data_IF_608775183187
#
_entry.id   IF_608775183187
#
_cell.length_a   1.000
_cell.length_b   1.000
_cell.length_c   1.000
_cell.angle_alpha   90.00
_cell.angle_beta   90.00
_cell.angle_gamma   90.00
#
_symmetry.space_group_name_H-M   'P 1'
#
loop_
_entity.id
_entity.type
_entity.pdbx_description
1 polymer ?
#
# COMPACT_ATOMS: atom_id res chain seq x y z
N UNK A 1 27.19 -56.18 35.89
CA UNK A 1 26.29 -56.34 34.56
C UNK A 1 26.59 -55.78 33.88
N UNK A 2 26.49 -55.71 32.49
CA UNK A 2 26.16 -56.96 30.93
C UNK A 2 24.45 -56.65 30.92
N UNK A 3 24.17 -55.73 29.83
CA UNK A 3 23.27 -55.51 28.52
C UNK A 3 21.64 -55.78 28.90
N UNK A 4 20.77 -55.11 28.37
CA UNK A 4 20.48 -54.50 26.80
C UNK A 4 19.93 -53.73 26.36
N UNK A 5 20.15 -53.25 24.89
CA UNK A 5 19.33 -52.14 24.66
C UNK A 5 17.69 -52.38 24.41
N UNK A 6 17.05 -51.75 24.15
CA UNK A 6 15.59 -51.64 22.84
C UNK A 6 15.78 -50.53 22.20
N UNK A 7 15.34 -50.98 20.94
CA UNK A 7 15.13 -50.37 19.87
C UNK A 7 13.32 -49.51 19.86
N UNK A 8 13.80 -48.22 19.50
CA UNK A 8 12.56 -47.31 19.03
C UNK A 8 13.02 -46.96 17.92
N UNK A 9 12.61 -47.32 16.33
CA UNK A 9 12.77 -46.36 15.74
C UNK A 9 11.22 -45.75 15.40
N UNK A 10 12.09 -44.43 14.64
CA UNK A 10 10.58 -43.58 14.65
C UNK A 10 11.13 -42.83 13.11
N UNK A 11 11.19 -43.05 12.25
CA UNK A 11 11.60 -43.03 11.48
C UNK A 11 10.30 -42.15 10.38
N UNK A 12 10.43 -40.53 10.95
CA UNK A 12 9.04 -39.91 10.49
C UNK A 12 9.30 -39.08 8.92
N UNK A 13 9.87 -40.15 7.50
CA UNK A 13 10.01 -39.73 6.54
C UNK A 13 8.64 -38.46 5.98
N UNK A 14 8.66 -36.93 6.61
CA UNK A 14 8.23 -36.27 5.81
C UNK A 14 8.33 -36.21 4.86
N UNK A 15 8.41 -36.07 3.39
CA UNK A 15 8.12 -35.17 2.15
C UNK A 15 7.17 -33.81 2.44
N UNK A 16 8.46 -32.67 2.33
CA UNK A 16 7.68 -31.24 2.56
C UNK A 16 8.33 -30.79 0.86
N UNK A 17 7.98 -31.08 -0.42
CA UNK A 17 8.21 -30.57 -1.46
C UNK A 17 7.81 -29.39 -1.93
N UNK A 18 9.58 -28.89 -2.08
CA UNK A 18 9.29 -27.14 -2.58
C UNK A 18 8.67 -26.13 -1.86
N UNK A 19 9.44 -25.04 -1.07
CA UNK A 19 9.40 -24.16 -1.14
C UNK A 19 9.99 -23.68 -2.07
N UNK A 20 9.40 -22.55 -3.09
CA UNK A 20 10.32 -21.70 -4.00
C UNK A 20 10.58 -19.91 -2.74
N UNK A 21 11.76 -20.01 -2.43
CA UNK A 21 12.25 -18.45 -1.59
C UNK A 21 11.71 -17.75 -2.80
N UNK A 22 10.30 -17.29 -3.42
CA UNK A 22 10.34 -16.35 -4.13
C UNK A 22 9.13 -15.60 -3.95
N UNK A 23 9.43 -14.23 -2.65
CA UNK A 23 8.84 -13.43 -2.41
C UNK A 23 9.53 -12.33 -1.72
N UNK A 24 10.57 -12.18 -2.41
CA UNK A 24 11.52 -10.70 -1.50
C UNK A 24 10.75 -9.82 -2.21
N UNK A 25 9.10 -9.31 -1.74
CA UNK A 25 8.71 -7.68 -1.82
C UNK A 25 9.12 -6.78 -1.59
N UNK A 26 10.43 -6.39 -2.42
CA UNK A 26 11.11 -5.13 -2.44
C UNK A 26 10.18 -3.43 -1.58
N UNK A 27 9.93 -3.77 0.07
CA UNK A 27 9.59 -2.56 0.60
C UNK A 27 9.81 -1.78 -0.08
N UNK A 28 8.75 -0.57 -0.47
CA UNK A 28 8.97 1.01 -0.71
C UNK A 28 9.69 1.54 0.51
N UNK A 29 10.91 1.65 0.46
CA UNK A 29 11.72 2.46 0.86
C UNK A 29 11.17 3.98 0.90
N UNK A 30 11.07 4.82 1.91
CA UNK A 30 9.82 6.07 1.88
C UNK A 30 11.26 7.22 2.18
N UNK A 31 12.32 7.53 1.47
CA UNK A 31 13.04 8.23 1.90
C UNK A 31 13.55 9.06 1.17
N UNK A 32 13.01 9.04 -0.51
CA UNK A 32 13.12 10.69 -1.42
C UNK A 32 12.16 10.71 -2.34
N UNK A 33 11.60 12.07 -2.14
CA UNK A 33 10.73 12.65 -3.35
C UNK A 33 11.10 11.75 -4.59
N UNK A 34 12.70 11.48 -4.93
CA UNK A 34 12.94 11.66 -6.61
C UNK A 34 12.63 10.24 -6.77
N UNK A 35 12.33 9.07 -6.03
CA UNK A 35 12.24 7.55 -6.23
C UNK A 35 10.95 7.71 -7.05
N UNK A 36 10.74 6.66 -7.97
CA UNK A 36 9.41 6.08 -8.56
C UNK A 36 8.81 4.75 -8.30
N UNK A 37 7.68 4.86 -7.17
CA UNK A 37 7.20 3.59 -6.74
C UNK A 37 6.46 3.05 -8.18
N UNK A 38 6.11 1.73 -8.30
CA UNK A 38 5.21 0.95 -8.79
C UNK A 38 3.96 0.27 -8.54
N UNK A 39 3.08 0.67 -7.61
CA UNK A 39 2.38 0.13 -6.34
C UNK A 39 0.90 -0.56 -7.39
N UNK A 40 0.26 -1.79 -7.02
CA UNK A 40 -0.96 -2.22 -7.18
C UNK A 40 -1.69 -2.59 -6.61
N UNK A 41 -3.09 -2.02 -7.07
CA UNK A 41 -3.87 -2.21 -5.71
C UNK A 41 -5.46 -1.83 -6.21
N UNK A 42 -6.79 -2.01 -6.07
CA UNK A 42 -8.36 -1.70 -6.12
C UNK A 42 -7.84 -0.28 -5.89
N UNK A 43 -8.58 0.44 -7.00
CA UNK A 43 -8.71 1.91 -6.90
C UNK A 43 -10.24 2.07 -6.04
N UNK A 44 -10.20 3.25 -4.77
CA UNK A 44 -11.24 3.61 -3.88
C UNK A 44 -11.51 4.71 -4.39
N UNK A 45 -12.82 5.41 -3.90
CA UNK A 45 -12.79 6.64 -3.17
C UNK A 45 -13.65 7.00 -2.14
N UNK A 46 -13.56 7.69 -1.17
CA UNK A 46 -14.63 8.27 -0.33
C UNK A 46 -14.61 9.77 -0.29
N UNK A 47 -16.19 10.18 0.23
CA UNK A 47 -16.12 11.42 0.41
C UNK A 47 -15.92 11.77 1.84
N UNK A 48 -14.96 12.75 1.87
CA UNK A 48 -13.97 13.38 3.27
C UNK A 48 -14.56 14.92 3.53
N UNK A 49 -15.01 15.01 4.73
CA UNK A 49 -15.31 16.38 5.32
C UNK A 49 -13.42 17.19 5.01
N UNK A 50 -13.80 18.43 4.88
CA UNK A 50 -12.08 19.17 5.27
C UNK A 50 -11.91 19.06 6.50
N UNK A 51 -10.89 19.24 7.38
CA UNK A 51 -10.92 19.28 8.55
C UNK A 51 -11.40 20.67 9.36
N UNK A 52 -11.59 20.72 10.66
CA UNK A 52 -12.85 21.27 11.54
C UNK A 52 -11.87 22.95 11.23
N UNK A 53 -12.83 23.75 11.09
CA UNK A 53 -12.44 25.13 10.86
C UNK A 53 -12.34 25.36 9.32
N UNK A 54 -12.01 24.69 8.26
CA UNK A 54 -11.80 24.71 6.82
C UNK A 54 -13.93 25.29 6.45
N UNK A 55 -13.87 25.83 7.04
CA UNK A 55 -15.76 25.90 6.85
C UNK A 55 -16.66 27.09 7.87
N UNK A 56 -15.30 28.43 8.52
CA UNK A 56 -16.97 28.97 8.62
C UNK A 56 -17.94 29.24 8.26
N UNK A 57 -18.37 29.02 7.29
CA UNK A 57 -20.01 28.85 6.97
C UNK A 57 -19.82 27.37 6.69
N UNK A 58 -21.16 26.72 6.92
CA UNK A 58 -21.50 25.89 6.79
C UNK A 58 -22.09 25.44 5.36
N UNK A 59 -22.34 26.47 4.75
CA UNK A 59 -22.56 26.65 3.26
C UNK A 59 -21.19 26.24 2.17
N UNK A 60 -19.68 26.45 3.00
CA UNK A 60 -18.29 26.59 2.32
C UNK A 60 -17.82 25.14 2.84
N UNK A 61 -18.65 23.91 3.72
CA UNK A 61 -18.27 22.87 3.87
C UNK A 61 -18.16 21.64 2.80
N UNK A 62 -17.46 21.80 1.66
CA UNK A 62 -17.60 21.11 0.42
C UNK A 62 -16.82 19.62 0.87
N UNK A 63 -17.54 18.41 1.05
CA UNK A 63 -17.57 17.40 0.80
C UNK A 63 -16.06 16.81 -0.19
N UNK A 64 -15.17 16.49 -0.58
CA UNK A 64 -14.10 16.38 -1.25
C UNK A 64 -13.79 14.60 -0.95
N UNK A 65 -13.66 14.36 -2.68
CA UNK A 65 -13.68 13.02 -3.02
C UNK A 65 -12.31 12.84 -2.93
N UNK A 66 -11.89 12.05 -1.73
CA UNK A 66 -10.36 11.69 -1.86
C UNK A 66 -10.32 10.53 -2.32
N UNK A 67 -9.14 10.08 -3.02
CA UNK A 67 -8.88 8.51 -3.88
C UNK A 67 -8.00 7.91 -2.75
N UNK A 68 -7.75 6.63 -2.97
CA UNK A 68 -6.94 5.50 -2.19
C UNK A 68 -6.57 4.39 -3.12
N UNK A 69 -5.50 3.96 -3.05
CA UNK A 69 -5.22 2.56 -3.67
C UNK A 69 -4.89 1.59 -2.32
N UNK A 70 -6.01 0.55 -2.58
CA UNK A 70 -6.12 -0.26 -1.73
C UNK A 70 -5.30 -1.58 -1.75
N UNK A 71 -4.52 -2.46 -1.21
CA UNK A 71 -3.82 -3.58 -1.63
C UNK A 71 -4.71 -4.92 -1.23
N UNK A 72 -4.38 -5.81 -2.43
CA UNK A 72 -5.24 -6.88 -1.93
C UNK A 72 -4.46 -7.34 -0.98
N UNK A 73 -3.02 -7.44 -0.43
CA UNK A 73 -2.44 -7.61 1.21
C UNK A 73 -1.57 -6.58 1.56
N UNK A 74 -1.63 -6.63 2.87
CA UNK A 74 -0.65 -5.13 3.64
C UNK A 74 0.87 -5.22 3.13
N UNK A 75 0.94 -4.00 2.47
CA UNK A 75 2.28 -3.63 2.13
C UNK A 75 3.06 -3.18 3.05
N UNK A 76 4.43 -3.56 3.16
CA UNK A 76 5.26 -3.60 3.83
C UNK A 76 5.58 -2.00 3.48
N UNK A 77 6.01 -0.93 4.45
CA UNK A 77 6.59 0.29 3.92
C UNK A 77 7.45 1.19 5.01
N UNK A 78 8.62 1.40 4.25
CA UNK A 78 9.08 1.88 5.76
C UNK A 78 9.73 3.60 5.17
N UNK A 79 9.17 4.06 6.13
CA UNK A 79 9.12 5.49 6.06
C UNK A 79 9.34 6.35 7.32
N UNK A 80 9.99 8.31 7.44
CA UNK A 80 10.47 8.77 8.50
C UNK A 80 9.12 9.18 9.02
N UNK A 81 9.04 9.16 10.44
CA UNK A 81 8.08 9.66 11.07
C UNK A 81 8.30 11.42 11.42
N UNK A 82 7.69 12.18 11.96
CA UNK A 82 7.67 13.39 12.38
C UNK A 82 9.13 13.86 13.32
N UNK A 83 9.88 12.70 13.74
CA UNK A 83 10.64 13.01 14.31
C UNK A 83 12.11 12.24 12.80
N UNK A 84 11.54 12.25 11.90
CA UNK A 84 12.52 11.34 11.45
C UNK A 84 13.32 10.55 11.53
N UNK A 85 13.03 9.50 12.24
CA UNK A 85 13.34 8.40 12.20
C UNK A 85 12.81 7.48 11.42
N UNK A 86 13.54 6.04 10.90
CA UNK A 86 12.64 5.33 9.79
C UNK A 86 11.69 4.15 10.75
N UNK A 87 10.48 4.21 10.45
CA UNK A 87 9.62 3.17 11.13
C UNK A 87 8.70 2.21 10.21
N UNK A 88 8.71 0.94 10.13
CA UNK A 88 8.41 0.04 9.16
C UNK A 88 6.82 -0.06 9.75
N UNK A 89 6.09 -0.01 8.65
CA UNK A 89 4.88 0.33 8.74
C UNK A 89 3.85 -0.54 7.94
N UNK A 90 2.65 -1.33 8.06
CA UNK A 90 2.10 -2.72 7.44
C UNK A 90 0.94 -1.45 6.73
N UNK A 91 0.64 -1.15 5.71
CA UNK A 91 -0.54 -0.63 5.13
C UNK A 91 -1.31 -1.58 4.20
N UNK A 92 -2.89 -1.47 4.45
CA UNK A 92 -3.44 -1.85 3.55
C UNK A 92 -4.26 -1.36 2.49
N UNK A 93 -4.05 0.01 2.50
CA UNK A 93 -4.39 1.32 1.54
C UNK A 93 -3.17 2.05 1.62
N UNK A 94 -2.69 3.21 0.64
CA UNK A 94 -2.49 4.53 0.54
C UNK A 94 -3.21 5.76 -0.11
N UNK A 95 -2.98 6.93 0.29
CA UNK A 95 -3.93 7.84 -0.03
C UNK A 95 -3.00 8.23 -1.83
N UNK A 96 -4.17 7.78 -2.97
CA UNK A 96 -3.50 8.79 -4.14
C UNK A 96 -3.93 10.68 -4.73
N UNK A 97 -3.13 11.11 -4.80
CA UNK A 97 -2.76 12.43 -5.43
C UNK A 97 -2.68 12.90 -6.80
N UNK A 98 -3.28 13.71 -7.20
CA UNK A 98 -2.51 14.14 -8.41
C UNK A 98 -2.92 15.63 -8.42
N UNK A 99 -1.66 16.44 -9.37
CA UNK A 99 -1.59 17.71 -9.18
C UNK A 99 -2.72 17.94 -10.96
N UNK A 100 -2.66 16.70 -11.77
CA UNK A 100 -3.16 17.39 -13.07
C UNK A 100 -4.88 16.81 -12.99
N UNK A 101 -5.82 17.42 -13.10
CA UNK A 101 -6.82 17.26 -13.74
C UNK A 101 -7.42 16.38 -14.56
N UNK A 102 -6.82 15.70 -15.20
CA UNK A 102 -6.63 14.96 -16.55
C UNK A 102 -6.48 13.52 -15.62
N UNK A 103 -5.26 13.61 -14.77
CA UNK A 103 -5.13 12.19 -14.20
C UNK A 103 -6.33 12.31 -13.11
N UNK A 104 -6.67 13.00 -12.50
CA UNK A 104 -7.61 12.84 -11.25
C UNK A 104 -9.15 12.29 -12.34
N UNK A 105 -9.65 12.94 -13.34
CA UNK A 105 -10.17 12.04 -13.99
C UNK A 105 -10.04 11.02 -14.30
N UNK A 106 -8.98 10.47 -15.08
CA UNK A 106 -8.32 9.02 -14.87
C UNK A 106 -8.45 8.16 -14.01
N UNK A 107 -8.04 8.32 -12.44
CA UNK A 107 -8.38 7.58 -11.66
C UNK A 107 -9.98 8.09 -11.16
N UNK A 108 -10.53 8.71 -11.28
CA UNK A 108 -11.97 8.93 -10.88
C UNK A 108 -12.68 7.57 -12.05
N UNK A 109 -12.37 7.62 -13.47
CA UNK A 109 -13.20 6.70 -13.90
C UNK A 109 -12.50 5.22 -13.75
N UNK A 110 -11.54 4.78 -13.09
CA UNK A 110 -11.14 3.91 -12.52
C UNK A 110 -11.73 3.33 -11.34
N UNK A 111 -12.51 4.40 -10.06
CA UNK A 111 -12.99 3.85 -8.99
C UNK A 111 -13.82 2.29 -9.06
N UNK A 112 -13.52 1.42 -8.14
CA UNK A 112 -13.85 0.30 -8.26
C UNK A 112 -12.67 -0.89 -8.83
N UNK A 113 -11.94 -0.41 -9.40
CA UNK A 113 -11.23 -1.59 -10.41
C UNK A 113 -9.84 -1.65 -10.06
N UNK A 114 -9.01 -3.04 -10.32
CA UNK A 114 -7.81 -3.10 -10.19
C UNK A 114 -6.90 -1.91 -11.31
N UNK A 115 -5.90 -1.37 -10.81
CA UNK A 115 -4.51 -0.61 -11.66
C UNK A 115 -3.55 -0.79 -11.05
N UNK A 116 -2.83 -0.44 -11.78
CA UNK A 116 -1.05 -0.21 -11.62
C UNK A 116 -1.18 1.15 -11.42
N UNK A 117 -0.60 1.51 -10.25
CA UNK A 117 0.06 3.43 -10.74
C UNK A 117 1.42 3.61 -10.31
N UNK A 118 2.04 4.51 -10.95
CA UNK A 118 3.39 4.95 -10.88
C UNK A 118 3.69 6.30 -10.24
N UNK A 119 4.48 6.31 -9.46
CA UNK A 119 4.75 7.97 -9.37
C UNK A 119 5.20 7.41 -7.81
N UNK A 120 5.60 9.09 -7.15
CA UNK A 120 6.10 9.19 -5.94
C UNK A 120 5.02 9.26 -5.01
N UNK A 121 5.94 9.00 -3.39
CA UNK A 121 5.77 8.27 -1.93
C UNK A 121 6.22 9.20 -1.40
N UNK A 122 5.62 9.55 -0.35
CA UNK A 122 5.96 10.56 0.51
C UNK A 122 5.31 9.85 2.27
N UNK A 123 6.02 9.97 3.17
CA UNK A 123 5.08 9.86 4.59
C UNK A 123 4.53 11.08 4.52
N UNK A 124 2.80 11.22 4.85
CA UNK A 124 2.11 12.06 5.16
C UNK A 124 2.67 13.70 6.07
N UNK A 125 2.41 15.03 5.22
CA UNK A 125 3.26 16.36 6.29
C UNK A 125 2.26 17.43 6.41
N UNK A 126 0.53 17.02 6.42
CA UNK A 126 -0.23 18.17 6.05
C UNK A 126 -1.90 17.05 6.51
N UNK A 127 -1.97 18.40 7.50
CA UNK A 127 -4.30 17.73 7.83
C UNK A 127 -4.64 17.63 6.61
N UNK A 128 -4.32 17.48 5.25
CA UNK A 128 -5.13 17.31 4.49
C UNK A 128 -4.61 16.13 3.58
N UNK A 129 -4.04 15.06 4.76
CA UNK A 129 -3.71 13.73 4.36
C UNK A 129 -4.19 12.60 5.40
N UNK A 130 -4.89 11.50 4.85
CA UNK A 130 -5.47 11.05 5.57
C UNK A 130 -5.21 9.67 5.64
N UNK A 131 -3.86 9.44 5.12
CA UNK A 131 -3.04 8.31 5.70
C UNK A 131 -2.02 8.40 5.72
N UNK A 132 -1.16 7.61 6.61
CA UNK A 132 0.36 7.64 6.99
C UNK A 132 1.48 8.05 5.81
N UNK A 133 0.83 7.42 4.45
CA UNK A 133 1.43 7.35 3.37
C UNK A 133 0.81 7.76 2.25
N UNK A 134 0.95 8.83 1.49
CA UNK A 134 0.90 9.38 -0.17
C UNK A 134 1.04 9.04 -0.77
N UNK A 135 0.64 9.08 -2.10
CA UNK A 135 1.53 8.86 -3.18
C UNK A 135 0.77 9.76 -4.92
N UNK A 136 1.92 10.57 -5.54
CA UNK A 136 1.66 11.45 -6.40
C UNK A 136 1.50 10.34 -8.11
N UNK A 137 0.20 10.15 -8.20
CA UNK A 137 -0.05 9.77 -9.31
C UNK A 137 0.32 10.57 -10.59
N UNK A 138 1.74 9.92 -11.42
CA UNK A 138 2.38 10.58 -12.63
C UNK A 138 1.66 9.17 -13.89
N UNK A 139 1.03 8.32 -13.62
CA UNK A 139 0.76 7.53 -14.31
C UNK A 139 -0.46 5.85 -14.29
N UNK A 140 -1.65 5.58 -14.17
CA UNK A 140 -2.33 5.22 -14.19
C UNK A 140 -2.93 4.10 -14.87
N UNK A 141 -2.80 2.68 -15.03
CA UNK A 141 -3.04 1.96 -15.88
C UNK A 141 -3.80 0.57 -15.48
N UNK A 142 -4.67 -0.03 -16.55
CA UNK A 142 -5.46 -1.16 -15.95
C UNK A 142 -4.84 -2.37 -15.33
N UNK A 143 -4.97 -2.78 -14.72
CA UNK A 143 -4.66 -4.03 -14.09
C UNK A 143 -5.75 -5.46 -14.45
N UNK A 144 -5.36 -6.42 -14.68
CA UNK A 144 -6.69 -7.26 -14.71
C UNK A 144 -6.66 -7.54 -13.57
N UNK A 145 -8.00 -7.81 -12.95
CA UNK A 145 -8.70 -8.21 -11.53
C UNK A 145 -8.32 -9.83 -10.78
N UNK A 146 -8.06 -10.61 -12.30
CA UNK A 146 -7.41 -12.21 -12.13
C UNK A 146 -6.07 -12.16 -11.97
N UNK A 147 -5.05 -11.34 -11.56
CA UNK A 147 -4.10 -10.90 -11.25
C UNK A 147 -3.69 -10.60 -10.01
N UNK A 148 -2.27 -11.51 -9.61
CA UNK A 148 -2.64 -10.80 -7.97
C UNK A 148 -1.23 -9.85 -8.50
N UNK A 149 -1.66 -8.60 -7.27
CA UNK A 149 -0.63 -7.73 -7.54
C UNK A 149 0.52 -8.04 -7.20
N UNK A 150 1.04 -8.73 -6.38
CA UNK A 150 1.91 -8.72 -6.07
C UNK A 150 3.01 -9.64 -6.73
N UNK A 151 4.11 -9.41 -6.94
CA UNK A 151 5.02 -10.25 -7.91
C UNK A 151 6.52 -9.82 -7.92
#
# INVERSE_FOLDING_TARGET
>A
MKMNPRNFFLTVFLFFVGMPFSAWSIAPVIADKNDLAQLCGRIMSEKRWGPPGFGETPSLDKQRLIFFLNFDNPHVFSYKNYAGEFIEGKLNRIQISSTSNVLKNKIRHRVGRKGKVVGHVWSASSEGDYESVVMQVLSITSYPDSMPCDR
#
